data_IF_583045585994
#
_entry.id   IF_583045585994
#
_cell.length_a   1.000
_cell.length_b   1.000
_cell.length_c   1.000
_cell.angle_alpha   90.00
_cell.angle_beta   90.00
_cell.angle_gamma   90.00
#
_symmetry.space_group_name_H-M   'P 1'
#
loop_
_entity.id
_entity.type
_entity.pdbx_description
1 polymer ?
#
# COMPACT_ATOMS: atom_id res chain seq x y z
N UNK A 1 0.98 -30.18 -2.75
CA UNK A 1 -0.53 -29.13 -3.40
C UNK A 1 -1.08 -28.22 -2.90
N UNK A 2 -0.81 -28.19 -1.12
CA UNK A 2 -1.75 -26.83 -0.04
C UNK A 2 -1.08 -25.45 -1.11
N UNK A 3 0.17 -25.17 -0.86
CA UNK A 3 0.62 -23.87 -1.54
C UNK A 3 -0.19 -23.10 -2.60
N UNK A 4 -0.40 -23.40 -3.74
CA UNK A 4 -0.47 -22.93 -4.92
C UNK A 4 -2.23 -22.36 -4.76
N UNK A 5 -2.75 -23.14 -4.14
CA UNK A 5 -4.08 -22.90 -3.48
C UNK A 5 -4.25 -21.31 -2.28
N UNK A 6 -3.43 -21.26 -1.37
CA UNK A 6 -2.78 -20.20 -0.90
C UNK A 6 -2.60 -19.23 -1.70
N UNK A 7 -1.79 -19.31 -2.43
CA UNK A 7 -0.96 -18.28 -3.01
C UNK A 7 -2.24 -17.77 -4.48
N UNK A 8 -3.18 -18.39 -4.77
CA UNK A 8 -3.91 -18.12 -5.81
C UNK A 8 -5.42 -17.13 -4.88
N UNK A 9 -5.32 -17.58 -3.72
CA UNK A 9 -6.30 -16.69 -2.75
C UNK A 9 -5.83 -15.37 -2.61
N UNK A 10 -4.45 -15.21 -2.05
CA UNK A 10 -3.93 -14.01 -1.76
C UNK A 10 -3.03 -13.20 -2.83
N UNK A 11 -3.74 -13.63 -4.36
CA UNK A 11 -3.51 -12.77 -5.48
C UNK A 11 -4.72 -12.27 -6.08
N UNK A 12 -5.97 -13.13 -5.79
CA UNK A 12 -7.05 -12.77 -5.80
C UNK A 12 -7.42 -11.36 -5.03
N UNK A 13 -7.17 -11.77 -3.35
CA UNK A 13 -7.19 -10.54 -2.50
C UNK A 13 -7.05 -9.62 -2.57
N UNK A 14 -5.34 -9.32 -3.05
CA UNK A 14 -4.64 -8.30 -3.39
C UNK A 14 -4.96 -7.24 -4.60
N UNK A 15 -5.17 -8.29 -5.48
CA UNK A 15 -5.84 -7.24 -6.83
C UNK A 15 -7.29 -7.00 -6.57
N UNK A 16 -8.31 -7.72 -5.71
CA UNK A 16 -9.26 -6.76 -5.24
C UNK A 16 -9.61 -5.23 -4.39
N UNK A 17 -8.08 -5.69 -3.33
CA UNK A 17 -8.09 -4.52 -3.00
C UNK A 17 -7.43 -3.11 -3.47
N UNK A 18 -6.45 -3.90 -4.48
CA UNK A 18 -5.72 -2.79 -5.29
C UNK A 18 -6.79 -2.25 -5.99
N UNK A 19 -7.82 -2.76 -6.79
CA UNK A 19 -8.99 -2.38 -7.28
C UNK A 19 -10.05 -1.41 -6.53
N UNK A 20 -10.64 -2.17 -6.05
CA UNK A 20 -11.23 -1.46 -4.73
C UNK A 20 -10.61 0.11 -4.25
N UNK A 21 -9.19 -0.26 -3.56
CA UNK A 21 -8.78 1.13 -3.44
C UNK A 21 -8.24 2.26 -3.85
N UNK A 22 -8.20 2.00 -6.04
CA UNK A 22 -8.01 2.77 -6.47
C UNK A 22 -9.66 3.57 -6.93
N UNK A 23 -11.06 3.03 -6.71
CA UNK A 23 -11.90 3.25 -7.24
C UNK A 23 -11.96 4.37 -6.08
N UNK A 24 -11.70 3.85 -5.15
CA UNK A 24 -11.92 4.88 -3.60
C UNK A 24 -11.35 6.27 -3.87
N UNK A 25 -10.09 6.13 -3.90
CA UNK A 25 -8.98 7.16 -4.14
C UNK A 25 -9.33 7.93 -5.16
N UNK A 26 -9.42 7.79 -6.54
CA UNK A 26 -10.37 8.42 -7.59
C UNK A 26 -11.35 9.14 -7.71
N UNK A 27 -12.57 8.18 -6.72
CA UNK A 27 -13.79 9.15 -6.97
C UNK A 27 -13.82 10.30 -5.69
N UNK A 28 -13.25 10.14 -4.33
CA UNK A 28 -13.14 10.61 -3.50
C UNK A 28 -12.01 12.02 -3.64
N UNK A 29 -11.01 11.44 -4.21
CA UNK A 29 -9.91 12.40 -4.89
C UNK A 29 -8.50 12.63 -4.17
N UNK A 30 -8.86 11.55 -3.11
CA UNK A 30 -7.83 11.82 -1.88
C UNK A 30 -7.28 10.79 -1.53
N UNK A 31 -6.14 10.53 -1.32
CA UNK A 31 -5.41 9.51 -0.44
C UNK A 31 -5.18 10.13 0.94
N UNK A 32 -5.83 9.58 2.04
CA UNK A 32 -5.45 10.55 3.19
C UNK A 32 -3.64 9.65 3.96
N UNK A 33 -3.07 10.39 3.80
CA UNK A 33 -1.54 10.32 4.46
C UNK A 33 -1.60 10.41 5.84
N UNK A 34 -1.08 9.55 6.52
CA UNK A 34 -0.69 9.67 7.88
C UNK A 34 0.85 10.56 7.97
N UNK A 35 1.08 11.48 8.54
CA UNK A 35 1.73 12.72 8.84
C UNK A 35 2.87 11.95 9.57
N UNK A 36 4.32 11.58 9.66
CA UNK A 36 4.70 11.13 10.37
C UNK A 36 6.29 12.01 9.58
N UNK A 37 7.46 12.20 10.42
CA UNK A 37 8.56 12.75 10.29
C UNK A 37 9.31 11.86 8.90
N UNK A 38 9.37 10.48 9.39
CA UNK A 38 9.49 9.40 8.37
C UNK A 38 8.86 9.74 6.76
N UNK A 39 7.52 10.11 6.95
CA UNK A 39 6.72 10.07 4.96
C UNK A 39 7.45 11.30 4.80
N UNK A 40 7.59 12.40 5.66
CA UNK A 40 8.01 13.33 5.34
C UNK A 40 9.22 13.63 4.51
N UNK A 41 10.62 12.90 5.14
CA UNK A 41 12.05 12.98 5.13
C UNK A 41 11.92 12.04 3.53
N UNK A 42 11.59 10.93 3.71
CA UNK A 42 11.53 10.04 2.54
C UNK A 42 11.05 10.94 1.31
N UNK A 43 9.91 11.59 1.23
CA UNK A 43 9.91 12.63 -0.29
C UNK A 43 10.69 13.68 -0.78
N UNK A 44 11.71 13.76 0.37
CA UNK A 44 12.46 14.94 0.41
C UNK A 44 14.08 14.23 -0.42
N UNK A 45 14.20 13.11 0.38
CA UNK A 45 15.16 12.30 0.14
C UNK A 45 14.80 11.80 -1.34
N UNK A 46 14.00 11.20 -2.09
CA UNK A 46 13.82 10.78 -3.52
C UNK A 46 13.09 11.90 -4.27
N UNK A 47 13.43 13.05 -3.64
CA UNK A 47 12.89 14.40 -4.80
C UNK A 47 11.65 14.61 -5.88
N UNK A 48 10.81 13.56 -4.87
CA UNK A 48 9.30 13.45 -5.36
C UNK A 48 8.43 14.33 -4.34
N UNK A 49 7.27 14.80 -5.12
CA UNK A 49 6.04 15.51 -4.64
C UNK A 49 5.02 14.95 -4.21
N UNK A 50 3.96 15.30 -3.40
CA UNK A 50 2.86 14.63 -2.80
C UNK A 50 2.05 13.74 -3.85
N UNK A 51 2.19 14.71 -5.06
CA UNK A 51 1.48 14.50 -6.42
C UNK A 51 1.94 12.96 -6.60
N UNK A 52 2.84 12.92 -6.81
CA UNK A 52 3.86 11.76 -7.69
C UNK A 52 4.32 10.78 -6.33
N UNK A 53 3.85 11.12 -5.38
CA UNK A 53 3.96 9.82 -4.24
C UNK A 53 2.11 9.24 -4.50
N UNK A 54 1.43 10.10 -5.07
CA UNK A 54 -0.25 9.58 -5.22
C UNK A 54 -0.19 8.78 -6.50
N UNK A 55 0.66 9.53 -7.43
CA UNK A 55 0.75 8.82 -8.19
C UNK A 55 1.29 7.04 -8.41
N UNK A 56 2.70 7.07 -7.68
CA UNK A 56 2.95 6.18 -7.29
C UNK A 56 2.57 4.81 -6.61
N UNK A 57 1.66 5.47 -5.11
CA UNK A 57 0.89 4.44 -4.64
C UNK A 57 -0.65 3.87 -5.94
N UNK A 58 -0.68 4.96 -6.27
CA UNK A 58 -1.85 4.47 -7.97
C UNK A 58 -1.71 3.49 -8.57
N UNK A 59 -0.13 3.68 -8.51
CA UNK A 59 0.18 2.43 -10.09
C UNK A 59 0.68 0.94 -8.93
N UNK A 60 0.73 1.08 -7.89
CA UNK A 60 0.84 -0.14 -7.22
C UNK A 60 0.08 -1.45 -7.57
N UNK A 61 0.95 -2.10 -8.30
CA UNK A 61 0.39 -3.92 -8.85
C UNK A 61 0.47 -4.78 -8.04
N UNK A 62 0.10 -6.22 -7.90
CA UNK A 62 0.13 -7.39 -7.40
C UNK A 62 1.52 -7.83 -6.90
N UNK A 63 2.70 -7.31 -8.13
CA UNK A 63 3.96 -7.71 -7.98
C UNK A 63 5.04 -7.12 -7.31
N UNK A 64 4.32 -5.94 -6.61
CA UNK A 64 4.77 -5.03 -5.48
C UNK A 64 4.68 -5.50 -4.20
N UNK A 65 3.54 -6.22 -4.20
CA UNK A 65 2.99 -6.86 -2.81
C UNK A 65 3.96 -7.57 -1.95
N UNK A 66 3.89 -7.01 -0.32
CA UNK A 66 5.32 -7.59 0.14
C UNK A 66 4.16 -8.54 1.57
N UNK A 67 3.29 -7.96 2.01
CA UNK A 67 2.75 -8.45 2.81
C UNK A 67 1.73 -8.12 3.05
N UNK A 68 0.54 -8.46 4.27
CA UNK A 68 -0.51 -8.13 4.97
C UNK A 68 0.02 -7.60 6.56
N UNK A 69 -0.53 -6.75 6.93
CA UNK A 69 -0.12 -6.52 8.26
C UNK A 69 -1.37 -6.98 9.14
N UNK A 70 -1.54 -7.37 10.29
CA UNK A 70 -3.08 -7.78 11.21
C UNK A 70 -3.05 -6.56 12.11
N UNK A 71 -4.64 -7.19 11.71
CA UNK A 71 -5.46 -5.63 12.56
C UNK A 71 -4.59 -5.14 13.83
N UNK A 72 -4.51 -4.36 14.06
CA UNK A 72 -3.72 -3.92 15.34
C UNK A 72 -4.57 -3.99 16.09
N UNK A 73 -6.18 -3.89 16.26
CA UNK A 73 -7.34 -4.00 17.50
C UNK A 73 -8.33 -4.33 16.99
N UNK A 74 -8.76 -5.12 17.41
CA UNK A 74 -10.49 -5.86 16.85
C UNK A 74 -11.19 -4.77 16.22
N UNK A 75 -11.59 -5.13 14.97
CA UNK A 75 -12.38 -4.23 13.97
C UNK A 75 -11.49 -2.85 13.23
N UNK A 76 -10.02 -3.18 13.55
CA UNK A 76 -9.39 -2.44 12.88
C UNK A 76 -9.46 -2.66 11.10
N UNK A 77 -9.74 -2.31 9.95
CA UNK A 77 -9.25 -2.74 8.48
C UNK A 77 -7.47 -2.91 8.63
N UNK A 78 -7.43 -3.82 8.13
CA UNK A 78 -6.05 -5.07 7.52
C UNK A 78 -5.58 -3.58 6.62
N UNK A 79 -3.72 -3.71 7.23
CA UNK A 79 -3.08 -2.84 5.92
C UNK A 79 -2.15 -4.33 5.29
N UNK A 80 -2.57 -3.25 3.50
CA UNK A 80 -1.25 -3.99 2.89
C UNK A 80 0.05 -3.21 2.67
N UNK A 81 1.19 -4.15 2.45
CA UNK A 81 2.52 -3.87 2.47
C UNK A 81 2.99 -4.12 0.78
N UNK A 82 3.46 -3.19 0.20
CA UNK A 82 3.99 -3.43 -0.92
C UNK A 82 5.37 -2.72 -0.69
N UNK A 83 6.10 -3.16 -1.73
CA UNK A 83 7.10 -2.44 -2.12
C UNK A 83 7.57 -2.47 -3.74
N UNK A 84 7.60 -0.55 -3.61
CA UNK A 84 7.92 -0.29 -5.12
C UNK A 84 9.19 0.45 -5.36
N UNK A 85 10.14 -0.04 -6.60
CA UNK A 85 10.93 1.39 -7.23
C UNK A 85 10.77 2.50 -7.28
N UNK A 86 10.78 3.64 -6.34
CA UNK A 86 10.80 5.10 -6.79
C UNK A 86 11.90 5.96 -7.22
N UNK A 87 12.15 6.18 -7.66
CA UNK A 87 13.24 7.22 -8.12
C UNK A 87 14.59 6.37 -7.92
N UNK A 88 14.79 5.30 -8.37
CA UNK A 88 15.58 4.53 -8.37
C UNK A 88 15.78 4.04 -6.70
N UNK A 89 15.32 4.07 -6.08
CA UNK A 89 14.87 3.52 -4.69
C UNK A 89 13.93 2.87 -4.30
N UNK A 90 14.19 1.59 -3.34
CA UNK A 90 12.98 0.97 -2.71
C UNK A 90 12.64 1.37 -2.09
N UNK A 91 11.18 1.52 -1.96
CA UNK A 91 9.98 2.18 -1.00
C UNK A 91 9.31 1.28 -0.73
N UNK A 92 8.70 1.51 1.05
CA UNK A 92 8.05 0.60 1.67
C UNK A 92 6.56 1.64 1.64
N UNK A 93 5.98 0.81 1.29
CA UNK A 93 4.25 1.65 1.34
C UNK A 93 3.58 0.60 1.95
N UNK A 94 3.08 1.58 3.14
CA UNK A 94 1.56 0.37 4.03
C UNK A 94 0.29 0.79 3.70
N UNK A 95 -0.68 0.72 2.74
CA UNK A 95 -2.05 1.52 2.70
C UNK A 95 -3.29 0.67 3.39
N UNK A 96 -4.07 1.15 3.32
CA UNK A 96 -5.43 -0.01 4.05
C UNK A 96 -6.45 1.43 3.46
N UNK A 97 -7.96 0.47 3.66
CA UNK A 97 -9.00 1.32 3.52
C UNK A 97 -10.08 1.05 4.66
N UNK A 98 -10.23 2.30 5.50
CA UNK A 98 -10.77 2.58 6.69
C UNK A 98 -12.00 2.67 6.35
N UNK A 99 -13.48 2.29 6.24
CA UNK A 99 -14.40 2.31 6.30
C UNK A 99 -15.31 3.31 7.56
N UNK A 100 -15.83 4.56 7.43
CA UNK A 100 -16.75 5.14 8.41
C UNK A 100 -18.44 5.55 8.14
N UNK A 101 -19.14 4.80 8.42
CA UNK A 101 -20.42 4.59 8.15
C UNK A 101 -21.30 4.44 7.20
N UNK A 102 -20.39 3.60 6.46
CA UNK A 102 -20.37 2.90 5.26
C UNK A 102 -19.91 3.49 4.02
N UNK A 103 -18.90 5.08 3.80
CA UNK A 103 -17.80 5.40 3.55
C UNK A 103 -17.00 4.90 3.46
N UNK A 104 -16.14 4.20 2.59
CA UNK A 104 -14.58 4.06 2.61
C UNK A 104 -13.87 5.36 1.98
N UNK A 105 -12.60 5.38 2.69
CA UNK A 105 -11.48 5.87 3.03
C UNK A 105 -10.22 5.12 2.39
N UNK A 106 -8.79 5.17 0.86
CA UNK A 106 -8.21 5.63 1.25
C UNK A 106 -7.29 5.89 1.60
N UNK A 107 -6.41 5.47 2.44
CA UNK A 107 -4.87 5.86 3.46
C UNK A 107 -3.74 5.06 3.46
N UNK A 108 -2.71 5.83 2.93
CA UNK A 108 -1.72 5.96 3.03
C UNK A 108 -0.77 6.18 4.73
N UNK A 109 -0.70 4.82 5.27
CA UNK A 109 -0.46 4.62 6.49
C UNK A 109 1.55 5.08 6.78
N UNK A 110 2.32 4.90 5.57
CA UNK A 110 3.91 5.00 5.57
C UNK A 110 3.93 4.62 3.90
N UNK A 111 4.87 5.40 3.94
CA UNK A 111 5.74 5.83 2.41
C UNK A 111 6.66 6.29 2.80
N UNK A 112 7.80 5.17 2.96
CA UNK A 112 9.26 5.39 3.77
C UNK A 112 10.70 4.43 3.07
N UNK A 113 11.38 4.75 3.21
CA UNK A 113 12.78 3.90 2.94
C UNK A 113 12.37 2.40 3.86
N UNK A 114 12.42 0.92 3.12
CA UNK A 114 12.72 0.51 4.19
C UNK A 114 13.86 0.07 5.40
N UNK A 115 13.57 -0.40 6.70
CA UNK A 115 14.50 -0.61 7.05
C UNK A 115 14.94 -2.16 7.77
N UNK A 116 14.18 -2.61 6.54
CA UNK A 116 14.08 -4.33 6.73
C UNK A 116 14.37 -4.64 5.15
N UNK A 117 14.73 -6.03 5.09
CA UNK A 117 14.71 -6.74 3.45
C UNK A 117 13.53 -6.64 3.34
N UNK A 118 12.46 -6.39 2.06
CA UNK A 118 11.28 -6.78 1.79
C UNK A 118 11.09 -8.02 0.86
N UNK A 119 10.57 -8.51 0.89
CA UNK A 119 10.10 -9.84 0.19
C UNK A 119 8.96 -9.86 -0.70
N UNK A 120 8.53 -10.39 -1.72
CA UNK A 120 7.75 -9.96 -2.92
C UNK A 120 6.94 -11.36 -3.51
N UNK A 121 6.27 -11.98 -2.46
CA UNK A 121 5.68 -13.35 -2.62
C UNK A 121 4.83 -14.03 -3.73
N UNK A 122 4.01 -12.28 -4.48
CA UNK A 122 3.35 -12.38 -5.77
C UNK A 122 4.22 -12.10 -7.22
N UNK A 123 5.62 -11.20 -7.16
CA UNK A 123 6.61 -11.45 -7.57
C UNK A 123 6.59 -12.18 -9.08
N UNK A 124 6.30 -12.59 -10.08
CA UNK A 124 6.92 -13.36 -10.96
C UNK A 124 8.39 -13.10 -11.74
#
# INVERSE_FOLDING_TARGET
MVAAEGFGNIRREVAAFLGEFRKIATGKGLIRVDESAKNMETLLKLGITESQRFEEILSLSIDDFSDISPERAEGEAKCYIFGKTVAESLVYIKIKIDYRNGIGFARCVSFHLPEREMLFPLKG
#
